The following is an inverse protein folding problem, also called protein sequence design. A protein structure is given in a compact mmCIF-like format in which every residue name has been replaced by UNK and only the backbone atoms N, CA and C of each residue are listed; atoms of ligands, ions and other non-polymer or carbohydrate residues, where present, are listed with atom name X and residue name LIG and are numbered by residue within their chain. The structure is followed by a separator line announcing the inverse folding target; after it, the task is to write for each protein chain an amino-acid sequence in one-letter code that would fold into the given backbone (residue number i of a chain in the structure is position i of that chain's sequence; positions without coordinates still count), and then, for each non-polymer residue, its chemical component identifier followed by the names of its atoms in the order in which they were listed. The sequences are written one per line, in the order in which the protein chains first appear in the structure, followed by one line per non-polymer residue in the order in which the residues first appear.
data_IF_056791734607
#
_entry.id   IF_056791734607
#
_cell.length_a   1.000
_cell.length_b   1.000
_cell.length_c   1.000
_cell.angle_alpha   90.00
_cell.angle_beta   90.00
_cell.angle_gamma   90.00
#
_symmetry.space_group_name_H-M   'P 1'
#
loop_
_entity.id
_entity.type
_entity.pdbx_description
1 polymer ?
#
# COMPACT_ATOMS: atom_id res chain seq x y z
N UNK A 1 -15.26 -6.99 -1.14
CA UNK A 1 -14.63 -8.03 -0.41
C UNK A 1 -13.99 -7.91 0.81
N UNK A 2 -13.42 -8.48 1.93
CA UNK A 2 -13.36 -8.39 3.00
C UNK A 2 -12.02 -8.07 2.77
N UNK A 3 -11.54 -7.01 3.95
CA UNK A 3 -10.12 -6.31 4.13
C UNK A 3 -9.23 -7.54 4.45
N UNK A 4 -9.17 -8.77 4.80
CA UNK A 4 -8.43 -10.10 4.16
C UNK A 4 -8.23 -10.51 3.26
N UNK A 5 -9.36 -11.10 2.11
CA UNK A 5 -9.71 -11.17 0.82
C UNK A 5 -8.96 -10.29 -0.24
N UNK A 6 -8.77 -9.24 0.21
CA UNK A 6 -8.50 -7.69 -0.25
C UNK A 6 -6.46 -8.20 0.07
N UNK A 7 -6.33 -7.99 1.02
CA UNK A 7 -5.01 -7.94 1.65
C UNK A 7 -3.90 -9.15 0.92
N UNK A 8 -5.11 -10.41 1.03
CA UNK A 8 -4.75 -11.54 -0.02
C UNK A 8 -4.18 -11.47 -1.85
N UNK A 9 -5.31 -10.65 -2.03
CA UNK A 9 -4.54 -10.65 -3.55
C UNK A 9 -3.66 -9.01 -3.37
N UNK A 10 -3.76 -8.48 -3.07
CA UNK A 10 -2.61 -6.99 -3.35
C UNK A 10 -1.45 -8.14 -3.02
N UNK A 11 -0.89 -8.82 -1.67
CA UNK A 11 0.12 -9.94 -1.64
C UNK A 11 0.44 -11.03 -2.91
N UNK A 12 -0.54 -11.33 -3.18
CA UNK A 12 0.01 -12.39 -4.33
C UNK A 12 0.46 -11.52 -5.42
N UNK A 13 -0.16 -10.20 -6.09
CA UNK A 13 0.41 -9.37 -7.07
C UNK A 13 1.79 -8.61 -6.76
N UNK A 14 1.77 -8.45 -5.64
CA UNK A 14 3.13 -7.22 -4.82
C UNK A 14 4.05 -7.86 -4.40
N UNK A 15 3.78 -8.62 -3.46
CA UNK A 15 4.72 -9.66 -2.61
C UNK A 15 6.50 -10.05 -4.33
N UNK A 16 6.23 -10.49 -5.13
CA UNK A 16 7.37 -10.50 -6.05
C UNK A 16 8.02 -9.31 -6.55
N UNK A 17 7.76 -7.93 -6.27
CA UNK A 17 7.81 -6.90 -6.76
C UNK A 17 8.18 -5.88 -5.79
N UNK A 18 7.14 -5.43 -5.14
CA UNK A 18 7.47 -4.80 -4.05
C UNK A 18 7.08 -5.03 -2.23
N UNK A 19 7.70 -6.24 -2.09
CA UNK A 19 7.30 -6.68 -0.99
C UNK A 19 7.37 -5.69 0.30
N UNK A 20 7.92 -4.84 0.42
CA UNK A 20 7.35 -3.86 1.54
C UNK A 20 6.31 -2.76 1.76
N UNK A 21 5.96 -2.77 -0.29
CA UNK A 21 4.33 -2.06 -0.60
C UNK A 21 3.25 -3.14 0.17
N UNK A 22 3.67 -4.21 0.02
CA UNK A 22 3.11 -5.73 0.11
C UNK A 22 2.40 -5.71 1.68
N UNK A 23 3.41 -5.62 2.27
CA UNK A 23 3.48 -5.75 3.85
C UNK A 23 3.21 -4.39 4.44
N UNK A 24 3.20 -3.40 3.76
CA UNK A 24 2.39 -2.13 4.87
C UNK A 24 1.10 -1.78 4.01
N UNK A 25 0.82 -2.52 2.87
CA UNK A 25 -0.53 -2.86 2.92
C UNK A 25 -1.60 -3.60 3.95
N UNK A 26 -0.91 -4.78 3.99
CA UNK A 26 -1.77 -5.54 5.13
C UNK A 26 -1.67 -5.49 6.12
N UNK A 27 -0.72 -4.80 6.89
CA UNK A 27 -0.42 -3.63 7.79
C UNK A 27 -1.98 -2.57 7.91
N UNK A 28 -1.90 -2.14 7.02
CA UNK A 28 -2.97 -1.15 7.25
C UNK A 28 -4.53 -1.90 7.31
N UNK A 29 -4.48 -2.25 6.30
CA UNK A 29 -5.98 -3.53 6.21
C UNK A 29 -6.19 -4.68 7.50
N UNK A 30 -5.23 -5.48 8.15
CA UNK A 30 -5.50 -6.44 8.72
C UNK A 30 -5.29 -6.01 9.74
N UNK A 31 -4.10 -4.78 10.74
CA UNK A 31 -3.49 -4.76 11.73
C UNK A 31 -4.27 -3.63 12.32
N UNK A 32 -3.89 -2.35 11.88
CA UNK A 32 -4.75 -1.25 11.92
C UNK A 32 -6.16 -0.95 11.50
N UNK A 33 -6.45 -1.60 10.23
CA UNK A 33 -7.80 -1.23 9.36
C UNK A 33 -9.10 -2.04 10.06
N UNK A 34 -10.13 -1.91 8.84
CA UNK A 34 -11.26 -2.60 8.80
C UNK A 34 -11.16 -4.26 9.28
N UNK A 35 -10.07 -4.85 9.05
CA UNK A 35 -9.84 -6.18 9.20
C UNK A 35 -8.88 -7.00 10.64
N UNK A 36 -8.90 -5.85 11.46
CA UNK A 36 -8.09 -5.69 12.72
C UNK A 36 -9.24 -6.27 13.69
N UNK A 37 -9.02 -6.85 14.48
CA UNK A 37 -10.31 -7.69 15.75
C UNK A 37 -9.82 -6.15 16.89
N UNK A 38 -8.68 -5.70 16.88
CA UNK A 38 -8.14 -4.32 17.64
C UNK A 38 -8.81 -3.41 17.44
N UNK A 39 -10.05 -3.07 16.18
CA UNK A 39 -10.10 -2.20 15.66
C UNK A 39 -11.09 -1.49 17.22
N UNK A 40 -10.87 0.24 17.26
CA UNK A 40 -11.67 0.57 18.51
C UNK A 40 -11.37 0.31 19.31
N UNK A 41 -10.25 -0.28 20.25
CA UNK A 41 -9.49 -0.75 21.04
C UNK A 41 -8.46 0.69 21.88
N UNK A 42 -7.81 0.83 20.89
CA UNK A 42 -6.91 1.96 21.59
C UNK A 42 -6.31 2.95 20.53
N UNK A 43 -5.67 4.14 20.97
CA UNK A 43 -5.68 5.25 19.83
C UNK A 43 -4.68 4.45 18.56
N UNK A 44 -5.72 5.16 17.47
CA UNK A 44 -5.01 5.19 15.60
C UNK A 44 -5.57 3.52 15.16
N UNK A 45 -6.56 2.60 16.32
CA UNK A 45 -6.86 1.62 15.65
C UNK A 45 -8.38 2.12 15.45
N UNK A 46 -8.96 3.09 15.91
CA UNK A 46 -10.14 3.03 15.31
C UNK A 46 -10.23 3.21 13.99
N UNK A 47 -11.34 2.66 13.23
CA UNK A 47 -11.95 3.16 12.01
C UNK A 47 -12.06 4.37 11.70
N UNK A 48 -12.35 5.47 12.95
CA UNK A 48 -12.71 6.73 12.49
C UNK A 48 -11.24 7.73 12.63
N UNK A 49 -9.77 7.13 13.00
CA UNK A 49 -8.69 7.61 13.41
C UNK A 49 -7.97 8.03 12.42
N UNK A 50 -7.61 9.09 11.93
CA UNK A 50 -6.78 9.48 10.91
C UNK A 50 -5.36 8.70 11.65
N UNK A 51 -4.90 8.00 10.17
CA UNK A 51 -3.85 7.27 10.48
C UNK A 51 -2.75 7.36 9.06
N UNK A 52 -1.60 7.87 9.38
CA UNK A 52 -0.89 8.05 8.34
C UNK A 52 0.84 7.09 8.83
N UNK A 53 1.39 6.55 7.34
CA UNK A 53 2.50 6.07 7.73
C UNK A 53 3.55 5.50 6.71
N UNK A 54 4.70 6.00 6.75
CA UNK A 54 5.71 6.07 5.56
C UNK A 54 6.45 4.81 5.37
N UNK A 55 6.68 4.23 4.25
CA UNK A 55 7.55 3.07 3.59
C UNK A 55 8.46 3.38 2.49
N UNK A 56 9.40 2.74 2.52
CA UNK A 56 10.03 3.16 1.24
C UNK A 56 10.44 1.52 0.51
N UNK A 57 11.41 1.58 -0.59
CA UNK A 57 11.60 0.45 -0.88
C UNK A 57 12.53 0.76 -2.17
N UNK A 58 13.38 0.20 -2.77
CA UNK A 58 14.04 0.16 -3.65
C UNK A 58 13.72 -1.58 -4.71
N UNK A 59 13.86 -1.04 -6.09
CA UNK A 59 13.46 -2.22 -6.88
C UNK A 59 14.02 -2.13 -7.61
N UNK A 60 15.01 -3.32 -7.51
CA UNK A 60 15.92 -3.94 -8.48
C UNK A 60 15.27 -4.09 -10.37
N UNK A 61 14.95 -3.38 -11.06
CA UNK A 61 14.11 -4.27 -12.39
C UNK A 61 14.92 -3.73 -13.82
N UNK A 62 15.00 -4.46 -14.37
CA UNK A 62 15.33 -4.02 -15.95
C UNK A 62 14.31 -2.87 -16.81
N UNK A 63 14.48 -1.92 -17.44
CA UNK A 63 13.57 -0.94 -18.06
C UNK A 63 12.45 -1.33 -18.13
N UNK A 64 12.48 -2.46 -18.92
CA UNK A 64 10.65 -3.27 -18.71
C UNK A 64 10.08 -3.78 -17.96
N UNK A 65 10.85 -4.43 -17.21
CA UNK A 65 10.51 -5.16 -15.90
C UNK A 65 10.17 -3.96 -15.14
N UNK A 66 10.62 -2.99 -15.25
CA UNK A 66 10.16 -1.46 -14.35
C UNK A 66 8.56 -1.02 -14.52
N UNK A 67 8.51 -1.15 -15.87
CA UNK A 67 7.46 0.03 -16.40
C UNK A 67 6.19 -1.59 -16.11
N UNK A 68 6.11 -2.81 -16.28
CA UNK A 68 5.57 -3.78 -15.95
C UNK A 68 4.97 -4.00 -14.39
N UNK A 69 6.01 -3.84 -13.55
CA UNK A 69 6.16 -3.55 -12.07
C UNK A 69 5.17 -2.13 -11.36
N UNK A 70 5.58 -1.42 -11.96
CA UNK A 70 4.63 0.01 -11.86
C UNK A 70 3.16 0.09 -12.11
N UNK A 71 3.21 -0.69 -13.63
CA UNK A 71 1.36 -1.02 -13.97
C UNK A 71 0.98 -1.99 -13.08
N UNK A 72 1.32 -2.62 -12.46
CA UNK A 72 0.99 -4.01 -11.25
C UNK A 72 0.72 -2.83 -10.13
N UNK A 73 1.67 -2.30 -9.20
CA UNK A 73 1.28 -1.32 -8.45
C UNK A 73 0.34 -0.62 -8.24
N UNK A 74 0.43 0.53 -9.77
CA UNK A 74 -1.47 1.34 -9.79
C UNK A 74 -2.46 0.45 -9.75
N UNK A 75 -2.23 -0.80 -10.45
CA UNK A 75 -3.66 -1.65 -10.85
C UNK A 75 -3.98 -2.16 -9.20
N UNK A 76 -2.99 -2.54 -8.19
CA UNK A 76 -3.08 -3.06 -7.03
C UNK A 76 -3.94 -1.88 -6.07
N UNK A 77 -2.91 -0.39 -6.42
CA UNK A 77 -3.46 0.64 -5.63
C UNK A 77 -4.91 1.14 -5.65
N UNK A 78 -5.51 0.76 -7.25
CA UNK A 78 -6.85 1.00 -7.60
C UNK A 78 -7.71 0.43 -6.94
N UNK A 79 -6.96 -1.38 -7.20
CA UNK A 79 -7.92 -1.84 -5.76
C UNK A 79 -8.29 -1.53 -4.84
N UNK A 80 -7.09 -1.30 -3.97
CA UNK A 80 -7.27 -1.07 -2.46
C UNK A 80 -8.12 0.01 -2.10
N UNK A 81 -7.91 1.23 -2.94
CA UNK A 81 -8.46 2.40 -2.77
C UNK A 81 -10.32 2.16 -3.38
N UNK A 82 -10.50 0.96 -4.35
CA UNK A 82 -12.24 0.87 -4.24
C UNK A 82 -12.70 -0.17 -3.50
N UNK A 83 -11.92 -0.85 -2.53
CA UNK A 83 -12.48 -1.44 -1.42
C UNK A 83 -12.19 -1.65 -0.32
N UNK A 84 -11.37 -0.20 0.41
CA UNK A 84 -11.04 0.12 1.63
C UNK A 84 -11.25 1.94 1.83
N UNK A 85 -11.20 2.36 2.76
CA UNK A 85 -10.81 3.73 2.57
C UNK A 85 -9.26 4.18 3.10
N UNK A 86 -8.36 3.21 2.43
CA UNK A 86 -6.90 3.29 2.48
C UNK A 86 -6.42 3.79 0.81
N UNK A 87 -5.56 4.92 0.75
CA UNK A 87 -5.28 5.96 -0.05
C UNK A 87 -3.78 5.56 -0.13
N UNK A 88 -2.66 4.97 -0.92
CA UNK A 88 -1.66 4.96 -1.04
C UNK A 88 -0.42 5.92 -1.73
N UNK A 89 -0.26 7.38 -1.60
CA UNK A 89 0.13 8.14 -2.35
C UNK A 89 1.86 7.76 -2.85
N UNK A 90 2.58 7.64 -3.96
CA UNK A 90 3.45 6.77 -4.66
C UNK A 90 3.94 7.95 -4.83
N UNK A 91 5.37 8.42 -4.18
CA UNK A 91 6.61 9.50 -4.69
C UNK A 91 7.72 8.80 -5.44
N UNK A 92 8.22 8.55 -6.49
CA UNK A 92 9.27 7.93 -7.25
C UNK A 92 10.19 9.17 -7.31
N UNK A 93 11.78 8.42 -6.43
CA UNK A 93 13.08 9.33 -7.26
C UNK A 93 13.20 8.77 -8.24
N UNK A 94 13.02 9.73 -9.26
CA UNK A 94 13.73 9.20 -10.82
C UNK A 94 15.00 9.22 -10.89
N UNK A 95 15.74 8.13 -11.26
CA UNK A 95 16.90 7.58 -12.02
C UNK A 95 16.81 7.44 -13.27
N UNK A 96 18.30 7.25 -13.72
CA UNK A 96 18.08 6.86 -14.98
C UNK A 96 17.57 5.54 -15.74
N UNK A 97 17.36 5.19 -16.96
CA UNK A 97 17.08 4.06 -17.61
C UNK A 97 18.43 2.76 -17.43
N UNK A 98 18.25 1.78 -16.16
CA UNK A 98 18.95 0.89 -15.81
C UNK A 98 19.47 1.23 -14.33
N UNK A 99 19.04 1.84 -13.79
CA UNK A 99 19.19 1.89 -12.52
C UNK A 99 17.85 1.76 -11.41
N UNK A 100 18.13 1.59 -10.18
CA UNK A 100 16.95 1.12 -9.18
C UNK A 100 15.96 1.57 -9.64
N UNK A 101 14.85 1.92 -8.98
CA UNK A 101 13.74 2.15 -8.79
C UNK A 101 13.37 2.69 -7.15
N UNK A 102 13.51 3.74 -7.14
CA UNK A 102 13.66 4.25 -5.06
C UNK A 102 11.91 4.81 -4.92
N UNK A 103 11.18 4.01 -4.43
CA UNK A 103 9.79 4.68 -4.62
C UNK A 103 9.81 4.44 -2.63
N UNK A 104 9.11 5.46 -2.18
CA UNK A 104 8.53 6.06 -1.17
C UNK A 104 6.59 6.52 -1.11
N UNK A 105 6.52 5.58 -0.70
CA UNK A 105 4.71 4.76 -0.06
C UNK A 105 4.46 5.50 1.39
N UNK A 106 3.26 6.46 0.99
CA UNK A 106 2.25 7.40 1.89
C UNK A 106 1.53 6.59 1.99
N UNK A 107 1.01 6.00 2.79
CA UNK A 107 -0.49 5.22 3.51
C UNK A 107 -1.23 5.84 4.42
N UNK A 108 -2.26 6.29 4.16
CA UNK A 108 -3.01 7.43 4.69
C UNK A 108 -4.83 6.84 5.05
N UNK A 109 -4.86 6.59 5.36
CA UNK A 109 -6.46 7.03 5.87
C UNK A 109 -6.97 8.05 6.67
N UNK A 110 -7.60 8.95 5.69
CA UNK A 110 -8.30 10.42 6.19
C UNK A 110 -9.64 10.33 6.24
N UNK A 111 -10.78 10.65 7.49
CA UNK A 111 -12.06 10.08 7.33
C UNK A 111 -11.77 11.92 7.52
N UNK A 112 -12.38 12.19 6.21
CA UNK A 112 -12.84 13.85 6.60
C UNK A 112 -13.83 13.81 7.25
N UNK A 113 -13.24 14.96 9.07
CA UNK A 113 -14.69 15.44 9.47
C UNK A 113 -15.11 16.39 9.17
N UNK A 114 -16.77 16.12 8.96
CA UNK A 114 -17.52 17.05 8.77
C UNK A 114 -17.88 18.09 7.99
#
# INVERSE_FOLDING_TARGET
MTPYELSKLIHMELSPIAPRLSAAINRALVDIGEGSVLVGLGPGTNENDNVSFQESETIHATDADADSALAKIRAMMWKLEENSSWKVIIDMKTKRPGEPLDLLYTLVRIKEGL
#
